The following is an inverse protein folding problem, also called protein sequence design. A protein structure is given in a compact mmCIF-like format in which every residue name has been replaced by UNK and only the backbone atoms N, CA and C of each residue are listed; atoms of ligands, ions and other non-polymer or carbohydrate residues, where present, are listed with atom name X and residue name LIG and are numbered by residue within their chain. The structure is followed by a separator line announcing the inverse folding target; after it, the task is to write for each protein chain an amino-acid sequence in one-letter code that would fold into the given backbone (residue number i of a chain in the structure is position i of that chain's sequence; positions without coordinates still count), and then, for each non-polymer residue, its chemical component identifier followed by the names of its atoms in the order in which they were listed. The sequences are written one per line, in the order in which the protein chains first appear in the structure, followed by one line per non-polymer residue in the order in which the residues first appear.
data_IF_836459326332
#
_entry.id   IF_836459326332
#
_cell.length_a   1.000
_cell.length_b   1.000
_cell.length_c   1.000
_cell.angle_alpha   90.00
_cell.angle_beta   90.00
_cell.angle_gamma   90.00
#
_symmetry.space_group_name_H-M   'P 1'
#
loop_
_entity.id
_entity.type
_entity.pdbx_description
1 polymer ?
#
# COMPACT_ATOMS: atom_id res chain seq x y z
N UNK A 1 9.82 -10.26 -13.55
CA UNK A 1 9.35 -11.70 -12.84
C UNK A 1 8.63 -11.17 -11.51
N UNK A 2 8.60 -10.59 -10.62
CA UNK A 2 7.58 -10.35 -9.68
C UNK A 2 6.16 -10.68 -9.46
N UNK A 3 5.55 -9.44 -10.47
CA UNK A 3 4.50 -9.23 -10.76
C UNK A 3 3.65 -10.58 -11.46
N UNK A 4 4.83 -11.29 -12.34
CA UNK A 4 4.17 -12.83 -12.84
C UNK A 4 3.69 -14.01 -11.58
N UNK A 5 4.88 -13.91 -11.04
CA UNK A 5 4.95 -14.54 -9.73
C UNK A 5 3.68 -14.74 -9.15
N UNK A 6 3.27 -13.56 -8.72
CA UNK A 6 2.24 -13.00 -7.43
C UNK A 6 0.79 -13.20 -8.28
N UNK A 7 0.95 -12.93 -9.48
CA UNK A 7 -0.07 -12.86 -10.20
C UNK A 7 -1.10 -14.38 -10.21
N UNK A 8 0.20 -15.66 -10.72
CA UNK A 8 0.44 -16.60 -10.06
C UNK A 8 -0.23 -17.59 -9.07
N UNK A 9 0.62 -16.74 -8.53
CA UNK A 9 -0.25 -17.29 -7.08
C UNK A 9 -1.29 -16.80 -6.78
N UNK A 10 -2.03 -16.02 -6.97
CA UNK A 10 -3.82 -15.45 -6.86
C UNK A 10 -4.31 -16.24 -7.74
N UNK A 11 -3.48 -17.15 -8.36
CA UNK A 11 -5.19 -18.29 -9.26
C UNK A 11 -5.09 -19.60 -7.72
N UNK A 12 -3.96 -19.58 -6.77
CA UNK A 12 -4.53 -20.68 -6.14
C UNK A 12 -4.79 -20.20 -4.47
N UNK A 13 -4.45 -19.24 -4.13
CA UNK A 13 -4.69 -18.07 -2.94
C UNK A 13 -5.63 -17.53 -3.42
N UNK A 14 -6.63 -17.69 -3.13
CA UNK A 14 -8.27 -17.00 -3.50
C UNK A 14 -8.26 -16.14 -1.91
N UNK A 15 -9.26 -15.11 -1.96
CA UNK A 15 -9.59 -14.53 -0.48
C UNK A 15 -10.27 -15.55 0.03
N UNK A 16 -11.76 -16.31 -0.53
CA UNK A 16 -12.23 -17.28 0.33
C UNK A 16 -11.51 -18.38 0.80
N UNK A 17 -10.14 -19.34 0.24
CA UNK A 17 -9.53 -19.70 0.39
C UNK A 17 -8.51 -19.73 1.59
N UNK A 18 -7.95 -18.37 1.52
CA UNK A 18 -6.52 -18.11 1.83
C UNK A 18 -6.59 -16.69 2.07
N UNK A 19 -7.32 -15.54 2.70
CA UNK A 19 -7.47 -14.51 2.75
C UNK A 19 -6.13 -13.89 3.25
N UNK A 20 -5.40 -14.38 4.03
CA UNK A 20 -4.08 -13.51 4.27
C UNK A 20 -3.26 -13.91 3.79
N UNK A 21 -2.97 -14.36 3.04
CA UNK A 21 -1.99 -15.16 1.69
C UNK A 21 -2.10 -14.29 0.55
N UNK A 22 -3.71 -14.12 0.01
CA UNK A 22 -4.26 -13.77 -0.88
C UNK A 22 -3.91 -11.73 -0.50
N UNK A 23 -4.10 -11.64 1.09
CA UNK A 23 -3.62 -10.09 0.90
C UNK A 23 -2.11 -9.87 0.69
N UNK A 24 -1.41 -10.67 1.07
CA UNK A 24 0.26 -10.66 1.43
C UNK A 24 0.30 -10.97 -0.27
N UNK A 25 0.14 -11.70 -1.10
CA UNK A 25 -0.03 -11.14 -2.80
C UNK A 25 -0.18 -10.32 -3.11
N UNK A 26 -1.61 -9.63 -2.61
CA UNK A 26 -1.92 -8.38 -3.23
C UNK A 26 -0.84 -6.80 -3.04
N UNK A 27 -0.39 -6.99 -1.80
CA UNK A 27 0.98 -6.24 -1.15
C UNK A 27 2.09 -6.20 -1.92
N UNK A 28 2.33 -7.16 -2.16
CA UNK A 28 3.87 -7.75 -3.04
C UNK A 28 3.17 -7.49 -3.97
N UNK A 29 2.32 -7.73 -5.01
CA UNK A 29 2.29 -6.88 -6.44
C UNK A 29 1.82 -5.59 -6.38
N UNK A 30 1.37 -4.57 -5.31
CA UNK A 30 0.87 -2.78 -5.08
C UNK A 30 2.80 -2.67 -4.98
N UNK A 31 3.37 -3.51 -3.93
CA UNK A 31 5.08 -2.99 -4.11
C UNK A 31 5.55 -3.36 -5.38
N UNK A 32 5.24 -4.20 -6.22
CA UNK A 32 6.04 -4.55 -7.91
C UNK A 32 5.40 -3.48 -8.76
N UNK A 33 4.63 -3.03 -8.43
CA UNK A 33 3.81 -2.26 -9.38
C UNK A 33 4.41 -0.47 -9.03
N UNK A 34 4.38 -0.47 -7.90
CA UNK A 34 4.84 1.07 -7.68
C UNK A 34 6.35 0.75 -7.77
N UNK A 35 7.25 0.18 -7.75
CA UNK A 35 8.75 0.11 -8.12
C UNK A 35 8.76 -0.18 -9.37
N UNK A 36 7.62 -0.20 -10.10
CA UNK A 36 8.15 -0.55 -11.64
C UNK A 36 8.03 0.36 -12.25
N UNK A 37 9.73 0.15 -13.21
CA UNK A 37 10.26 1.37 -14.40
C UNK A 37 9.64 0.98 -15.57
N UNK A 38 9.45 0.03 -16.21
CA UNK A 38 8.91 -0.39 -17.22
C UNK A 38 7.01 -0.19 -17.46
N UNK A 39 6.61 0.64 -18.70
CA UNK A 39 5.21 0.60 -18.25
C UNK A 39 5.33 1.89 -18.42
N UNK A 40 3.74 2.61 -18.85
CA UNK A 40 3.43 4.23 -17.99
C UNK A 40 3.75 4.14 -16.33
N UNK A 41 4.14 5.33 -15.97
CA UNK A 41 4.42 5.21 -14.71
C UNK A 41 3.06 5.07 -13.95
N UNK A 42 2.28 6.10 -14.42
CA UNK A 42 0.65 6.62 -14.30
C UNK A 42 0.07 5.43 -14.25
N UNK A 43 -0.12 4.52 -15.07
CA UNK A 43 -1.38 3.27 -15.07
C UNK A 43 -0.21 2.25 -14.11
N UNK A 44 1.25 2.15 -13.81
CA UNK A 44 1.95 1.72 -12.78
C UNK A 44 1.34 1.80 -11.63
N UNK A 45 1.27 3.02 -10.82
CA UNK A 45 0.74 3.90 -9.78
C UNK A 45 -0.68 3.22 -9.40
N UNK A 46 -1.46 3.88 -10.18
CA UNK A 46 -2.49 3.13 -10.24
C UNK A 46 -3.33 1.58 -9.63
N UNK A 47 -2.28 1.25 -10.54
CA UNK A 47 -2.78 -0.99 -10.42
C UNK A 47 -2.05 -0.73 -8.94
N UNK A 48 -0.86 -0.07 -8.57
CA UNK A 48 -0.16 -0.72 -6.99
C UNK A 48 -1.49 0.20 -6.12
N UNK A 49 -2.16 1.15 -6.19
CA UNK A 49 -3.24 1.53 -5.12
C UNK A 49 -4.22 0.29 -5.49
N UNK A 50 -4.78 -0.14 -6.03
CA UNK A 50 -6.04 -0.93 -6.67
C UNK A 50 -5.29 -1.97 -5.71
N UNK A 51 -4.06 -2.56 -5.81
CA UNK A 51 -3.74 -3.92 -4.87
C UNK A 51 -3.64 -3.70 -3.44
N UNK A 52 -3.04 -2.38 -3.20
CA UNK A 52 -3.10 -2.09 -1.99
C UNK A 52 -4.45 -2.23 -0.82
N UNK A 53 -5.04 -1.28 -1.75
CA UNK A 53 -7.02 -1.26 -1.33
C UNK A 53 -7.42 -2.86 -1.43
N UNK A 54 -7.03 -3.50 -2.14
CA UNK A 54 -7.66 -5.04 -1.94
C UNK A 54 -6.85 -5.73 -0.79
N UNK A 55 -5.86 -5.69 -0.99
CA UNK A 55 -4.91 -6.15 0.85
C UNK A 55 -5.76 -5.60 2.04
N UNK A 56 -5.77 -4.43 1.85
CA UNK A 56 -6.80 -3.78 3.11
C UNK A 56 -8.17 -4.05 3.30
N UNK A 57 -8.66 -5.40 2.41
CA UNK A 57 -9.91 -5.76 3.06
C UNK A 57 -10.08 -7.08 4.08
N UNK A 58 -8.92 -7.37 3.91
CA UNK A 58 -8.33 -8.58 4.95
C UNK A 58 -7.08 -7.98 5.82
N UNK A 59 -6.41 -7.47 5.85
CA UNK A 59 -5.53 -6.66 6.92
C UNK A 59 -5.77 -5.56 7.49
N UNK A 60 -6.96 -5.83 8.46
CA UNK A 60 -7.41 -4.64 8.96
C UNK A 60 -6.56 -4.29 10.62
N UNK A 61 -6.68 -2.48 10.70
CA UNK A 61 -6.09 -2.18 12.17
C UNK A 61 -6.52 -3.64 13.28
N UNK A 62 -7.81 -3.78 13.38
CA UNK A 62 -7.76 -4.70 14.42
C UNK A 62 -7.40 -6.27 14.27
N UNK A 63 -6.79 -7.29 13.28
CA UNK A 63 -6.53 -7.95 13.28
C UNK A 63 -5.20 -8.10 12.89
N UNK A 64 -4.33 -6.91 11.85
CA UNK A 64 -3.12 -6.51 11.86
C UNK A 64 -2.74 -5.49 11.56
N UNK A 65 -2.84 -4.85 12.70
CA UNK A 65 -2.27 -3.42 12.71
C UNK A 65 -1.42 -2.92 12.05
N UNK A 66 0.08 -3.77 12.09
CA UNK A 66 1.41 -3.55 11.81
C UNK A 66 1.15 -3.67 10.23
N UNK A 67 0.61 -4.46 9.45
CA UNK A 67 0.77 -4.98 8.27
C UNK A 67 -0.26 -4.04 7.49
N UNK A 68 -1.29 -3.39 8.45
CA UNK A 68 -2.59 -2.35 8.36
C UNK A 68 -1.63 -1.45 7.64
N UNK A 69 -0.82 -0.84 8.96
CA UNK A 69 0.15 0.64 8.84
C UNK A 69 0.74 0.63 7.86
N UNK A 70 1.47 -0.50 7.75
CA UNK A 70 2.39 -0.28 6.67
C UNK A 70 1.69 -0.54 4.71
N UNK A 71 0.62 -0.93 4.97
CA UNK A 71 -0.22 -0.66 3.60
C UNK A 71 -0.60 0.68 3.37
N UNK A 72 -1.17 1.57 4.80
CA UNK A 72 -1.51 2.87 4.59
C UNK A 72 -0.18 3.73 4.25
N UNK A 73 0.83 3.73 4.73
CA UNK A 73 2.30 4.31 4.57
C UNK A 73 2.28 4.11 3.14
N UNK A 74 2.66 3.14 2.32
CA UNK A 74 2.60 2.27 1.05
C UNK A 74 1.78 3.43 0.18
N UNK A 75 0.41 3.20 0.35
CA UNK A 75 -0.88 4.47 0.29
C UNK A 75 -0.49 5.30 -0.26
N UNK A 76 -0.08 6.11 0.88
CA UNK A 76 0.84 7.31 1.24
C UNK A 76 1.23 8.14 0.18
N UNK A 77 2.49 6.84 -0.46
CA UNK A 77 3.44 7.32 -1.08
C UNK A 77 2.66 6.77 -2.75
N UNK A 78 2.20 5.95 -2.49
CA UNK A 78 1.07 5.77 -3.88
C UNK A 78 0.43 7.17 -4.75
N UNK A 79 -0.33 7.80 -3.97
CA UNK A 79 -0.97 8.75 -4.15
C UNK A 79 -0.34 9.98 -4.21
N UNK A 80 1.07 10.18 -3.38
CA UNK A 80 1.67 11.44 -3.70
C UNK A 80 2.46 11.65 -4.76
N UNK A 81 3.15 9.99 -5.13
CA UNK A 81 3.90 9.87 -6.48
C UNK A 81 2.37 9.58 -7.61
N UNK A 82 1.44 10.04 -7.55
CA UNK A 82 0.13 9.63 -8.25
C UNK A 82 -0.21 10.68 -9.24
N UNK A 83 0.55 10.51 -10.83
CA UNK A 83 0.09 11.30 -12.02
C UNK A 83 -1.57 11.32 -12.20
N UNK A 84 -1.89 10.79 -12.39
CA UNK A 84 -3.60 10.46 -12.72
C UNK A 84 -4.32 11.65 -11.66
N UNK A 85 -5.35 12.42 -12.39
CA UNK A 85 -6.54 13.04 -11.24
C UNK A 85 -5.77 14.09 -10.59
N UNK A 86 -6.47 14.70 -9.57
CA UNK A 86 -6.34 16.38 -9.56
C UNK A 86 -5.21 16.17 -8.17
N UNK A 87 -3.94 17.03 -8.83
CA UNK A 87 -2.98 16.69 -8.02
C UNK A 87 -3.36 16.97 -6.00
N UNK A 88 -3.91 17.99 -6.03
CA UNK A 88 -4.69 18.43 -4.69
C UNK A 88 -5.67 17.63 -4.04
N UNK A 89 -6.17 16.87 -4.55
CA UNK A 89 -6.98 15.55 -3.98
C UNK A 89 -5.84 14.07 -3.71
N UNK A 90 -4.87 14.39 -4.45
CA UNK A 90 -3.73 13.08 -4.38
C UNK A 90 -3.19 13.38 -3.35
N UNK A 91 -2.72 14.46 -3.18
CA UNK A 91 -1.70 15.15 -1.93
C UNK A 91 -2.96 14.78 -0.53
N UNK A 92 -4.04 15.16 -0.41
CA UNK A 92 -4.91 15.16 0.43
C UNK A 92 -5.42 13.35 1.23
N UNK A 93 -5.14 12.69 0.05
CA UNK A 93 -5.41 11.36 0.20
C UNK A 93 -4.24 11.04 0.79
N UNK A 94 -2.63 11.35 0.02
CA UNK A 94 -2.12 11.09 0.64
C UNK A 94 -1.67 11.01 2.44
N UNK A 95 -1.91 12.15 2.93
CA UNK A 95 -2.21 12.74 3.99
C UNK A 95 -2.95 12.00 4.60
N UNK A 96 -4.16 11.65 4.37
CA UNK A 96 -5.26 10.86 5.30
C UNK A 96 -4.65 9.40 5.15
N UNK A 97 -3.33 8.73 3.97
CA UNK A 97 -2.84 7.30 4.82
C UNK A 97 -2.04 7.34 5.40
N UNK A 98 -1.15 8.69 5.56
CA UNK A 98 0.14 8.56 6.43
C UNK A 98 -0.31 8.74 8.08
N UNK A 99 -1.50 9.49 7.78
CA UNK A 99 -2.62 10.04 9.45
C UNK A 99 -2.90 8.61 10.12
N UNK A 100 -3.64 7.68 9.42
CA UNK A 100 -4.18 6.70 9.46
C UNK A 100 -2.99 5.38 10.02
N UNK A 101 -1.19 5.44 9.29
CA UNK A 101 -0.35 4.65 9.65
C UNK A 101 0.45 5.05 10.79
N UNK A 102 -0.12 6.21 11.45
CA UNK A 102 0.85 6.99 12.07
C UNK A 102 0.07 6.50 13.82
N UNK A 103 -1.21 5.92 13.11
CA UNK A 103 -2.08 5.33 14.29
C UNK A 103 -1.34 4.16 14.81
N UNK A 104 -0.60 3.50 14.26
CA UNK A 104 -0.04 2.30 14.70
C UNK A 104 1.54 2.51 15.01
N UNK A 105 2.11 3.40 14.07
CA UNK A 105 3.45 3.90 13.81
C UNK A 105 3.86 4.85 14.97
N UNK A 106 3.65 5.24 15.98
CA UNK A 106 3.75 6.41 16.92
C UNK A 106 5.07 5.88 17.19
N UNK A 107 5.75 7.00 17.96
CA UNK A 107 7.37 8.11 17.81
C UNK A 107 7.36 6.53 18.96
N UNK A 108 7.12 5.60 19.85
CA UNK A 108 7.80 5.19 21.07
C UNK A 108 7.84 3.81 20.53
N UNK A 109 6.53 3.21 19.73
CA UNK A 109 7.18 1.91 19.30
C UNK A 109 7.77 1.67 18.15
N UNK A 110 7.67 2.89 17.00
CA UNK A 110 8.34 2.60 15.59
C UNK A 110 8.77 4.11 15.50
N UNK A 111 10.06 4.54 16.05
CA UNK A 111 10.45 5.58 16.05
C UNK A 111 10.98 5.68 14.47
N UNK A 112 11.35 4.85 13.53
CA UNK A 112 12.00 5.16 12.56
C UNK A 112 10.54 5.36 11.20
N UNK A 113 10.10 4.47 11.47
CA UNK A 113 8.61 4.53 10.16
C UNK A 113 7.99 5.99 11.07
N UNK A 114 7.50 6.20 12.30
CA UNK A 114 7.11 7.51 12.58
C UNK A 114 8.27 8.66 11.94
N UNK A 115 9.31 8.67 11.97
CA UNK A 115 9.95 9.60 11.24
C UNK A 115 10.08 9.86 9.87
N UNK A 116 9.83 8.45 9.29
CA UNK A 116 9.99 8.78 7.91
C UNK A 116 8.30 9.21 7.30
N UNK A 117 7.20 8.78 8.39
CA UNK A 117 6.36 9.58 8.29
C UNK A 117 5.94 10.58 7.76
N UNK A 118 6.46 11.41 9.18
CA UNK A 118 6.09 12.94 9.61
C UNK A 118 7.26 13.44 8.39
N UNK A 119 8.59 13.05 7.53
CA UNK A 119 9.08 13.76 6.79
C UNK A 119 8.27 13.73 5.57
N UNK A 120 7.13 12.89 5.28
CA UNK A 120 6.18 13.19 4.11
C UNK A 120 5.13 14.17 4.46
N UNK A 121 4.89 14.68 5.68
CA UNK A 121 3.88 15.40 5.93
C UNK A 121 3.97 16.58 5.99
N UNK A 122 5.65 17.53 5.78
CA UNK A 122 6.08 18.74 6.05
C UNK A 122 5.76 19.01 4.39
#
# INVERSE_FOLDING_TARGET
MAIALYGAALTVYTLEAFPEDWAMAQNNLAAAYANRINGSRAENIDRAIAFFEAALTVRTPEQFPEDWAMIQYNLGNAYNDRINGSRDENIEKARSFYEAALTVYTREAFPEYWAMIQNKLK
#
